data_IF_180932617334
#
_entry.id   IF_180932617334
#
_cell.length_a   1.000
_cell.length_b   1.000
_cell.length_c   1.000
_cell.angle_alpha   90.00
_cell.angle_beta   90.00
_cell.angle_gamma   90.00
#
_symmetry.space_group_name_H-M   'P 1'
#
loop_
_entity.id
_entity.type
_entity.pdbx_description
1 polymer ?
#
# COMPACT_ATOMS: atom_id res chain seq x y z
N UNK A 1 9.13 -28.94 0.60
CA UNK A 1 7.93 -28.10 0.68
C UNK A 1 8.57 -28.10 2.86
N UNK A 2 9.14 -28.78 3.55
CA UNK A 2 9.55 -28.12 4.93
C UNK A 2 10.77 -27.27 4.91
N UNK A 3 11.90 -27.23 3.41
CA UNK A 3 12.90 -26.75 3.06
C UNK A 3 12.96 -25.07 3.12
N UNK A 4 11.84 -24.98 2.14
CA UNK A 4 11.45 -23.61 1.68
C UNK A 4 10.78 -22.85 2.32
N UNK A 5 9.82 -23.71 3.76
CA UNK A 5 9.08 -22.88 4.60
C UNK A 5 10.01 -22.28 6.00
N UNK A 6 11.61 -23.31 5.61
CA UNK A 6 12.27 -23.06 6.92
C UNK A 6 13.11 -22.05 6.16
N UNK A 7 13.58 -21.84 5.26
CA UNK A 7 14.12 -20.87 4.54
C UNK A 7 13.61 -19.54 4.74
N UNK A 8 12.23 -19.57 4.09
CA UNK A 8 11.45 -18.59 4.62
C UNK A 8 11.17 -18.05 6.15
N UNK A 9 11.40 -18.59 7.39
CA UNK A 9 11.44 -18.57 8.38
C UNK A 9 12.79 -18.38 8.98
N UNK A 10 13.70 -18.43 8.00
CA UNK A 10 15.34 -18.12 8.02
C UNK A 10 15.65 -16.98 7.50
N UNK A 11 14.41 -15.87 7.26
CA UNK A 11 15.29 -14.54 6.77
C UNK A 11 15.59 -14.06 8.05
N UNK A 12 16.88 -13.31 8.07
CA UNK A 12 16.71 -12.09 8.68
C UNK A 12 15.95 -10.80 9.20
N UNK A 13 15.50 -10.90 9.81
CA UNK A 13 14.54 -9.72 10.88
C UNK A 13 13.14 -10.32 9.76
N UNK A 14 12.81 -11.29 9.80
CA UNK A 14 11.29 -11.59 9.26
C UNK A 14 10.23 -11.47 10.13
N UNK A 15 10.86 -11.31 11.50
CA UNK A 15 9.87 -10.89 12.60
C UNK A 15 8.99 -9.84 12.68
N UNK A 16 10.24 -9.16 11.75
CA UNK A 16 9.69 -7.23 11.19
C UNK A 16 8.69 -6.98 10.49
N UNK A 17 8.63 -7.31 9.37
CA UNK A 17 8.05 -8.05 8.53
C UNK A 17 6.41 -8.43 8.31
N UNK A 18 6.46 -9.63 9.34
CA UNK A 18 5.40 -9.79 9.89
C UNK A 18 4.43 -9.16 10.72
N UNK A 19 5.02 -8.42 11.43
CA UNK A 19 5.19 -7.40 12.69
C UNK A 19 4.59 -6.18 11.65
N UNK A 20 5.46 -5.28 11.05
CA UNK A 20 4.82 -4.30 10.05
C UNK A 20 3.77 -4.45 9.08
N UNK A 21 3.58 -6.17 8.63
CA UNK A 21 2.24 -6.30 8.23
C UNK A 21 1.29 -6.03 8.63
N UNK A 22 1.09 -6.73 9.85
CA UNK A 22 0.00 -7.00 10.73
C UNK A 22 -0.38 -5.20 11.62
N UNK A 23 0.50 -4.60 11.39
CA UNK A 23 0.62 -3.40 11.82
C UNK A 23 -0.37 -2.47 10.67
N UNK A 24 0.45 -2.58 9.14
CA UNK A 24 -0.38 -2.31 8.21
C UNK A 24 -1.43 -2.60 8.03
N UNK A 25 -2.15 -4.15 7.78
CA UNK A 25 -3.54 -4.55 8.04
C UNK A 25 -4.48 -3.87 8.87
N UNK A 26 -3.91 -3.72 10.29
CA UNK A 26 -4.90 -3.04 11.45
C UNK A 26 -4.94 -1.38 11.13
N UNK A 27 -3.70 -0.80 10.80
CA UNK A 27 -3.76 0.24 9.73
C UNK A 27 -4.90 0.68 8.97
N UNK A 28 -4.88 -0.26 8.01
CA UNK A 28 -5.74 -0.05 6.86
C UNK A 28 -7.21 -0.44 6.96
N UNK A 29 -7.53 -1.72 7.86
CA UNK A 29 -9.02 -2.47 8.58
C UNK A 29 -9.35 -1.16 9.06
N UNK A 30 -8.84 -0.33 9.92
CA UNK A 30 -9.86 1.11 10.12
C UNK A 30 -9.80 1.84 9.47
N UNK A 31 -8.26 2.91 9.35
CA UNK A 31 -8.05 3.63 8.18
C UNK A 31 -8.48 4.21 7.36
N UNK A 32 -8.63 2.55 6.55
CA UNK A 32 -8.83 2.54 5.13
C UNK A 32 -7.43 2.73 3.98
N UNK A 33 -6.34 3.57 4.48
CA UNK A 33 -5.43 4.01 3.96
C UNK A 33 -3.87 3.57 5.03
N UNK A 34 -2.86 3.35 4.25
CA UNK A 34 -1.16 3.67 5.17
C UNK A 34 -0.86 2.44 5.04
N UNK A 35 -1.16 0.87 4.81
CA UNK A 35 -0.62 -0.12 4.96
C UNK A 35 0.89 0.26 3.87
N UNK A 36 0.63 0.34 3.02
CA UNK A 36 1.72 0.09 2.13
C UNK A 36 3.21 1.64 2.72
N UNK A 37 2.28 2.30 3.21
CA UNK A 37 3.32 3.08 4.08
C UNK A 37 4.18 2.89 5.09
N UNK A 38 3.50 1.80 5.77
CA UNK A 38 3.81 1.10 7.08
C UNK A 38 4.78 0.10 6.71
N UNK A 39 4.23 -1.01 5.74
CA UNK A 39 4.68 -1.59 5.33
C UNK A 39 6.12 -2.16 4.50
N UNK A 40 6.17 -1.12 3.72
CA UNK A 40 7.47 -0.51 1.88
C UNK A 40 8.23 -0.31 2.56
N UNK A 41 8.66 0.74 3.93
CA UNK A 41 10.04 1.33 4.35
C UNK A 41 10.63 -0.51 5.18
N UNK A 42 9.75 -0.83 5.84
CA UNK A 42 10.66 -2.16 6.62
C UNK A 42 10.58 -3.27 5.68
N UNK A 43 9.96 -3.40 4.63
CA UNK A 43 9.76 -5.32 3.62
C UNK A 43 10.84 -4.69 3.00
N UNK A 44 11.07 -3.27 2.45
CA UNK A 44 12.07 -3.52 1.98
C UNK A 44 13.41 -3.14 2.04
N UNK A 45 13.50 -2.76 3.05
CA UNK A 45 15.14 -2.79 4.19
C UNK A 45 15.46 -4.36 4.48
N UNK A 46 14.49 -5.02 4.46
CA UNK A 46 14.62 -6.50 4.78
C UNK A 46 14.87 -7.76 4.07
N UNK A 47 13.93 -7.71 2.93
CA UNK A 47 13.97 -8.23 1.74
C UNK A 47 14.03 -8.16 0.41
N UNK A 48 14.72 -6.30 0.24
CA UNK A 48 14.66 -6.20 -0.66
C UNK A 48 13.67 -5.02 -1.65
N UNK A 49 13.61 -4.83 -2.47
CA UNK A 49 12.08 -3.58 -2.88
C UNK A 49 11.49 -4.70 -4.01
N UNK A 50 11.95 -5.55 -4.53
CA UNK A 50 11.02 -6.49 -5.84
C UNK A 50 10.27 -7.04 -5.22
N UNK A 51 10.84 -7.86 -3.64
CA UNK A 51 10.19 -8.98 -3.33
C UNK A 51 9.11 -8.06 -2.00
N UNK A 52 9.83 -6.68 -1.80
CA UNK A 52 8.87 -5.90 -0.96
C UNK A 52 7.46 -5.59 -1.65
N UNK A 53 7.92 -5.47 -2.92
CA UNK A 53 6.45 -4.86 -3.63
C UNK A 53 5.84 -6.03 -3.97
N UNK A 54 6.35 -7.05 -4.36
CA UNK A 54 5.62 -8.37 -4.55
C UNK A 54 4.78 -8.77 -3.23
N UNK A 55 5.30 -8.94 -1.83
CA UNK A 55 4.64 -9.31 -0.89
C UNK A 55 3.57 -8.37 -0.25
N UNK A 56 3.57 -6.99 -0.47
CA UNK A 56 2.38 -5.90 -0.68
C UNK A 56 1.52 -6.11 -1.85
N UNK A 57 1.69 -6.34 -2.95
CA UNK A 57 0.39 -6.78 -3.97
C UNK A 57 -0.19 -7.82 -3.76
N UNK A 58 0.76 -9.29 -2.68
CA UNK A 58 0.23 -10.17 -1.93
C UNK A 58 -0.62 -9.94 -0.97
N UNK A 59 -0.38 -9.26 -0.33
CA UNK A 59 -1.05 -8.48 0.83
C UNK A 59 -2.42 -7.54 0.25
N UNK A 60 -2.79 -7.21 -1.22
CA UNK A 60 -4.00 -6.77 -1.52
C UNK A 60 -4.71 -8.29 -2.06
N UNK A 61 -4.68 -9.68 -1.98
CA UNK A 61 -5.42 -10.88 -2.30
C UNK A 61 -6.20 -10.95 -1.04
N UNK A 62 -5.71 -10.51 0.86
CA UNK A 62 -6.48 -10.51 1.75
C UNK A 62 -7.08 -9.49 2.10
N UNK A 63 -7.00 -7.92 1.26
CA UNK A 63 -7.54 -7.38 1.07
C UNK A 63 -8.82 -7.29 0.30
N UNK A 64 -8.73 -7.86 -0.49
CA UNK A 64 -10.31 -8.47 -1.73
C UNK A 64 -10.97 -9.39 -1.19
N UNK A 65 -10.68 -10.27 0.15
CA UNK A 65 -11.52 -11.13 1.06
C UNK A 65 -12.29 -10.05 2.09
N UNK A 66 -11.19 -8.99 2.72
CA UNK A 66 -11.48 -8.55 3.98
C UNK A 66 -12.67 -7.39 3.97
N UNK A 67 -12.04 -6.63 3.04
CA UNK A 67 -12.47 -4.98 3.10
C UNK A 67 -13.18 -4.10 2.01
N UNK A 68 -12.65 -4.87 0.58
CA UNK A 68 -12.92 -4.53 -0.44
C UNK A 68 -14.64 -5.09 -0.85
N UNK A 69 -15.19 -5.81 -0.16
CA UNK A 69 -16.52 -6.25 -0.69
C UNK A 69 -17.98 -5.33 -0.06
N UNK A 70 -17.10 -4.70 1.03
CA UNK A 70 -18.13 -3.63 1.59
C UNK A 70 -17.73 -2.39 1.20
N UNK A 71 -16.39 -2.57 0.84
CA UNK A 71 -16.44 -1.22 -0.18
C UNK A 71 -16.89 -0.84 -1.35
N UNK A 72 -16.94 -1.59 -2.60
CA UNK A 72 -17.22 -1.67 -3.64
C UNK A 72 -18.85 -1.18 -3.50
N UNK A 73 -19.91 -1.55 -2.01
CA UNK A 73 -20.85 -1.38 -2.00
C UNK A 73 -21.19 0.23 -2.16
N UNK A 74 -20.30 0.82 -1.46
CA UNK A 74 -20.18 2.67 -1.16
C UNK A 74 -19.11 3.23 -1.78
N UNK A 75 -18.78 2.83 -2.72
CA UNK A 75 -17.16 3.15 -3.84
C UNK A 75 -18.44 4.45 -4.80
N UNK A 76 -17.50 5.24 -5.08
CA UNK A 76 -17.57 5.62 -6.30
C UNK A 76 -17.24 4.70 -7.36
N UNK A 77 -18.41 3.85 -7.92
CA UNK A 77 -17.38 3.04 -9.22
C UNK A 77 -17.21 3.81 -10.77
N UNK A 78 -17.43 5.20 -10.96
CA UNK A 78 -17.00 5.55 -12.10
C UNK A 78 -15.74 6.35 -11.65
N UNK A 79 -15.25 6.91 -11.00
CA UNK A 79 -14.62 7.60 -10.27
C UNK A 79 -13.17 6.50 -10.37
N UNK A 80 -13.79 5.32 -9.51
CA UNK A 80 -12.65 4.81 -8.93
C UNK A 80 -12.03 3.58 -10.87
N UNK A 81 -12.80 3.61 -11.36
CA UNK A 81 -12.76 2.79 -12.52
C UNK A 81 -11.76 3.89 -13.42
N UNK A 82 -12.12 5.13 -13.58
CA UNK A 82 -11.10 5.97 -14.32
C UNK A 82 -9.48 5.78 -13.80
N UNK A 83 -9.70 6.04 -12.46
CA UNK A 83 -8.02 6.00 -11.47
C UNK A 83 -7.59 5.10 -11.61
N UNK A 84 -8.06 3.52 -12.08
CA UNK A 84 -7.47 2.40 -12.04
C UNK A 84 -7.24 2.19 -13.92
N UNK A 85 -8.13 2.78 -14.32
CA UNK A 85 -7.77 2.27 -16.24
C UNK A 85 -6.91 3.40 -16.55
N UNK A 86 -6.57 4.86 -15.47
CA UNK A 86 -5.44 5.51 -15.94
C UNK A 86 -4.27 5.02 -15.03
N UNK A 87 -4.46 4.19 -13.82
CA UNK A 87 -2.89 3.32 -13.29
C UNK A 87 -2.45 2.78 -14.55
N UNK A 88 -3.05 1.84 -15.14
CA UNK A 88 -2.95 1.05 -16.38
C UNK A 88 -2.12 1.31 -17.09
N UNK A 89 -2.01 2.77 -17.60
CA UNK A 89 -0.70 3.57 -18.18
C UNK A 89 0.55 3.76 -17.54
N UNK A 90 0.79 4.18 -16.13
CA UNK A 90 1.62 4.79 -15.05
C UNK A 90 2.38 3.16 -14.60
N UNK A 91 1.67 1.86 -14.66
CA UNK A 91 1.67 0.89 -13.84
C UNK A 91 3.50 0.24 -14.47
N UNK A 92 3.43 0.20 -16.20
CA UNK A 92 4.41 -0.14 -16.54
C UNK A 92 5.67 0.28 -16.28
N UNK A 93 5.88 1.59 -16.27
CA UNK A 93 6.76 2.66 -16.14
C UNK A 93 7.56 2.58 -14.88
N UNK A 94 6.37 2.08 -13.50
CA UNK A 94 6.92 2.13 -12.59
C UNK A 94 6.86 0.70 -12.35
N UNK A 95 7.29 -0.38 -12.64
CA UNK A 95 7.48 -1.57 -12.48
C UNK A 95 8.83 -2.22 -13.50
N UNK A 96 9.28 -1.41 -14.29
CA UNK A 96 10.19 -0.89 -15.18
C UNK A 96 10.87 -0.45 -14.06
N UNK A 97 10.74 0.76 -13.94
CA UNK A 97 11.81 1.53 -12.80
C UNK A 97 11.92 0.18 -11.19
N UNK A 98 10.93 -0.30 -10.90
CA UNK A 98 11.34 -1.08 -10.34
C UNK A 98 12.68 -2.18 -10.45
N UNK A 99 12.69 -2.48 -12.03
CA UNK A 99 13.41 -3.60 -12.60
C UNK A 99 14.88 -2.62 -12.75
N UNK A 100 15.31 -1.97 -13.23
CA UNK A 100 16.37 -1.78 -13.88
C UNK A 100 16.79 -0.71 -12.38
N UNK A 101 16.26 -0.02 -11.55
CA UNK A 101 16.75 1.01 -10.35
C UNK A 101 18.03 -0.26 -9.67
N UNK A 102 18.97 1.16 -9.32
CA UNK A 102 19.71 0.25 -7.88
C UNK A 102 19.07 0.27 -6.68
N UNK A 103 19.16 -1.35 -6.38
CA UNK A 103 17.85 -1.24 -4.86
C UNK A 103 18.23 -0.33 -3.86
N UNK A 104 19.42 0.43 -3.50
CA UNK A 104 19.72 0.76 -2.32
C UNK A 104 18.62 2.32 -3.31
N UNK A 105 18.94 2.86 -4.45
CA UNK A 105 17.93 4.56 -4.15
C UNK A 105 16.73 3.99 -4.74
N UNK A 106 16.20 3.04 -4.87
CA UNK A 106 14.30 2.60 -4.92
C UNK A 106 14.39 2.51 -2.77
N UNK A 107 15.48 2.01 -2.10
CA UNK A 107 14.87 1.64 -0.71
C UNK A 107 15.12 3.35 0.01
N UNK A 108 15.85 4.95 -0.27
CA UNK A 108 15.71 5.68 -0.15
C UNK A 108 14.62 6.66 -0.98
N UNK A 109 14.14 5.77 -1.77
CA UNK A 109 13.18 6.62 -2.62
C UNK A 109 11.75 6.13 -2.02
N UNK A 110 11.61 5.23 -1.24
CA UNK A 110 10.48 4.39 -0.76
C UNK A 110 10.09 5.33 0.56
N UNK A 111 11.58 5.34 1.22
CA UNK A 111 11.50 6.00 2.94
C UNK A 111 11.14 7.12 2.27
N UNK A 112 11.58 8.07 1.05
CA UNK A 112 11.36 9.67 0.98
C UNK A 112 10.22 9.59 0.91
N UNK A 113 9.60 9.13 0.21
CA UNK A 113 8.04 9.01 -0.21
C UNK A 113 7.18 9.23 0.69
N UNK A 114 7.54 7.97 1.68
CA UNK A 114 6.94 8.01 3.16
C UNK A 114 6.78 9.00 3.69
N UNK A 115 7.53 9.57 4.22
CA UNK A 115 8.60 10.53 4.85
C UNK A 115 7.68 11.83 4.76
N UNK A 116 7.60 12.16 3.25
CA UNK A 116 6.87 13.20 2.27
C UNK A 116 5.57 12.98 2.54
N UNK A 117 4.54 11.56 2.11
CA UNK A 117 3.29 11.71 2.10
C UNK A 117 3.21 11.79 4.34
N UNK A 118 4.21 11.45 5.17
CA UNK A 118 3.70 11.44 6.67
C UNK A 118 3.62 13.39 7.01
N UNK A 119 4.12 13.53 6.17
CA UNK A 119 4.74 15.17 6.42
C UNK A 119 3.64 15.81 6.14
N UNK A 120 2.84 15.44 5.16
CA UNK A 120 1.59 16.12 4.11
C UNK A 120 0.63 15.82 5.09
N UNK A 121 0.27 14.62 5.36
CA UNK A 121 -0.92 14.16 6.20
C UNK A 121 -0.52 15.05 7.69
N UNK A 122 0.24 15.08 7.97
CA UNK A 122 0.42 16.02 9.33
C UNK A 122 0.57 16.90 9.57
N UNK A 123 1.03 17.86 8.61
CA UNK A 123 0.52 19.27 8.24
C UNK A 123 -0.37 19.75 8.02
N UNK A 124 -1.83 18.58 7.65
CA UNK A 124 -2.98 18.33 7.18
C UNK A 124 -3.30 19.36 5.35
N UNK A 125 -2.11 18.57 4.97
CA UNK A 125 -2.58 19.47 3.23
C UNK A 125 -3.76 18.76 2.88
N UNK A 126 -4.99 19.84 2.90
CA UNK A 126 -6.17 19.68 1.60
C UNK A 126 -6.07 20.25 0.70
N UNK A 127 -5.54 20.43 -0.50
CA UNK A 127 -5.56 21.15 -1.61
C UNK A 127 -7.32 20.29 -2.29
N UNK A 128 -8.01 21.22 -2.34
CA UNK A 128 -9.41 21.55 -2.91
C UNK A 128 -9.13 20.48 -4.49
N UNK A 129 -8.92 19.89 -4.72
CA UNK A 129 -9.02 19.52 -6.15
C UNK A 129 -10.66 19.20 -6.78
N UNK A 130 -10.80 19.72 -8.07
CA UNK A 130 -12.01 18.94 -8.82
C UNK A 130 -11.73 17.93 -9.23
N UNK A 131 -12.86 16.71 -8.54
CA UNK A 131 -12.80 15.47 -9.70
C UNK A 131 -13.56 15.61 -10.73
N UNK A 132 -12.27 16.51 -11.81
CA UNK A 132 -12.44 16.33 -13.08
C UNK A 132 -11.97 14.79 -13.50
N UNK A 133 -12.39 14.59 -14.73
CA UNK A 133 -11.60 13.33 -15.50
C UNK A 133 -10.13 13.45 -15.81
N UNK A 134 -9.86 14.61 -16.07
CA UNK A 134 -8.04 15.11 -16.22
C UNK A 134 -7.48 15.02 -14.93
N UNK A 135 -7.91 15.63 -14.48
CA UNK A 135 -7.32 15.06 -12.16
C UNK A 135 -7.27 13.50 -12.32
N UNK A 136 -8.06 13.14 -12.60
CA UNK A 136 -8.18 11.73 -11.97
C UNK A 136 -7.26 10.54 -12.86
N UNK A 137 -7.29 10.92 -14.31
CA UNK A 137 -6.27 10.03 -15.16
C UNK A 137 -4.91 10.49 -14.53
N UNK A 138 -5.00 11.85 -14.36
CA UNK A 138 -3.10 12.36 -13.87
C UNK A 138 -3.10 12.02 -12.28
N UNK A 139 -3.95 11.64 -11.53
CA UNK A 139 -3.94 11.22 -10.29
C UNK A 139 -3.53 9.55 -10.18
N UNK A 140 -4.46 8.90 -11.04
CA UNK A 140 -4.52 7.01 -11.68
C UNK A 140 -3.08 7.10 -12.08
N UNK A 141 -2.75 7.89 -13.50
CA UNK A 141 -1.09 7.29 -14.15
C UNK A 141 -0.15 7.72 -12.86
N UNK A 142 -0.04 8.74 -12.12
CA UNK A 142 1.13 8.91 -11.00
C UNK A 142 0.85 8.11 -9.97
N UNK A 143 -0.21 7.38 -9.35
CA UNK A 143 -0.29 5.95 -8.50
C UNK A 143 -0.14 4.90 -8.94
N UNK A 144 -0.24 5.11 -10.51
CA UNK A 144 0.20 3.28 -11.22
C UNK A 144 2.03 3.47 -11.16
N UNK A 145 2.34 4.41 -11.79
CA UNK A 145 3.94 4.71 -11.42
C UNK A 145 4.45 4.44 -10.32
N UNK A 146 3.99 5.46 -9.34
CA UNK A 146 4.49 5.47 -7.92
C UNK A 146 4.50 3.89 -7.55
N UNK A 147 2.89 3.52 -7.07
CA UNK A 147 2.50 2.35 -6.72
C UNK A 147 3.99 0.84 -7.57
N UNK A 148 3.72 1.43 -8.81
CA UNK A 148 4.84 -0.11 -9.85
C UNK A 148 6.13 0.12 -9.50
N UNK A 149 6.24 1.23 -9.07
CA UNK A 149 7.60 1.48 -8.81
C UNK A 149 8.51 1.36 -7.28
N UNK A 150 7.70 1.45 -6.14
CA UNK A 150 7.29 1.40 -4.69
C UNK A 150 6.67 0.65 -4.04
N UNK A 151 5.60 0.36 -4.86
CA UNK A 151 4.55 -0.51 -3.81
C UNK A 151 3.75 0.20 -3.06
N UNK A 152 4.32 1.52 -2.46
CA UNK A 152 3.28 2.72 -2.43
C UNK A 152 2.04 3.29 -3.33
N UNK A 153 1.14 2.52 -3.23
CA UNK A 153 -0.32 2.91 -4.12
C UNK A 153 -0.86 3.50 -3.61
N UNK A 154 -0.79 4.45 -2.24
CA UNK A 154 -1.37 5.02 -1.28
C UNK A 154 -1.24 7.02 -1.31
N UNK A 155 0.15 7.27 -1.68
CA UNK A 155 0.41 8.58 -1.75
C UNK A 155 -0.23 9.47 -2.52
N UNK A 156 -0.66 9.50 -4.13
CA UNK A 156 -1.03 10.08 -4.30
C UNK A 156 -2.36 10.64 -4.54
N UNK A 157 -3.05 8.80 -4.05
CA UNK A 157 -4.66 8.90 -4.26
C UNK A 157 -4.86 9.34 -2.68
N UNK A 158 -3.84 9.36 -1.30
CA UNK A 158 -4.60 10.04 -0.49
C UNK A 158 -4.27 11.78 -0.06
N UNK A 159 -3.02 12.11 -0.80
CA UNK A 159 -3.11 13.62 -1.17
C UNK A 159 -3.94 14.06 -1.86
N UNK A 160 -4.70 13.63 -3.24
CA UNK A 160 -5.84 14.04 -4.32
C UNK A 160 -7.12 13.62 -3.07
N UNK A 161 -7.60 12.69 -2.67
CA UNK A 161 -8.88 12.53 -1.94
C UNK A 161 -9.02 13.09 -0.71
N UNK A 162 -8.19 13.56 -0.16
CA UNK A 162 -8.23 14.73 1.19
C UNK A 162 -8.79 15.76 1.02
N UNK A 163 -9.24 16.05 -0.47
CA UNK A 163 -10.52 16.84 -0.85
C UNK A 163 -11.29 16.50 -2.01
N UNK A 164 -11.67 15.53 -1.93
CA UNK A 164 -12.98 15.19 -2.96
C UNK A 164 -14.35 15.82 -2.13
N UNK A 165 -15.15 15.87 -2.73
CA UNK A 165 -16.58 16.20 -2.25
C UNK A 165 -17.73 15.61 -1.74
N UNK A 166 -17.21 14.14 -2.03
CA UNK A 166 -18.13 12.88 -1.64
C UNK A 166 -17.90 13.42 0.27
N UNK A 167 -19.03 12.52 0.47
CA UNK A 167 -18.96 11.78 1.77
C UNK A 167 -17.95 11.41 2.53
N UNK A 168 -17.54 11.22 3.85
CA UNK A 168 -15.80 10.56 4.31
C UNK A 168 -16.55 9.23 4.24
N UNK A 169 -17.81 8.27 4.43
CA UNK A 169 -17.97 7.53 3.61
C UNK A 169 -17.44 6.31 2.85
N UNK A 170 -18.61 7.55 1.58
CA UNK A 170 -18.16 7.50 0.30
C UNK A 170 -16.02 6.99 -0.15
N UNK A 171 -15.38 8.79 0.38
CA UNK A 171 -14.07 8.33 -0.25
C UNK A 171 -13.49 7.59 0.51
N UNK A 172 -13.72 7.25 1.69
CA UNK A 172 -13.06 6.02 2.20
C UNK A 172 -12.76 4.96 1.58
N UNK A 173 -14.52 4.64 0.88
CA UNK A 173 -14.71 3.09 0.22
C UNK A 173 -13.79 3.12 -1.39
N UNK A 174 -14.14 4.49 -1.76
CA UNK A 174 -13.14 4.64 -3.07
C UNK A 174 -11.77 4.31 -2.97
N UNK A 175 -11.36 5.09 -1.85
CA UNK A 175 -9.90 4.72 -1.84
C UNK A 175 -9.35 3.60 -1.28
N UNK A 176 -10.07 2.30 -0.57
CA UNK A 176 -9.79 1.27 -0.33
C UNK A 176 -10.58 0.26 -1.57
N UNK A 177 -11.19 0.84 -2.40
CA UNK A 177 -11.60 -0.41 -3.80
C UNK A 177 -10.21 0.10 -4.16
N UNK A 178 -9.78 1.34 -4.96
CA UNK A 178 -8.58 1.87 -5.43
C UNK A 178 -7.56 1.01 -5.79
N UNK A 179 -7.18 1.14 -4.25
CA UNK A 179 -5.69 0.73 -3.74
C UNK A 179 -5.86 -0.68 -3.33
N UNK A 180 -6.90 -1.40 -3.34
CA UNK A 180 -6.74 -2.78 -3.23
C UNK A 180 -6.97 -3.29 -4.73
N UNK A 181 -7.52 -2.87 -5.87
CA UNK A 181 -7.73 -2.97 -6.90
C UNK A 181 -6.30 -2.68 -7.78
N UNK A 182 -5.49 -1.89 -7.30
CA UNK A 182 -4.47 -1.19 -8.07
C UNK A 182 -3.22 -2.41 -7.51
N UNK A 183 -3.35 -2.82 -6.29
CA UNK A 183 -2.74 -3.94 -5.96
C UNK A 183 -2.82 -5.23 -6.68
N UNK A 184 -3.92 -5.63 -6.83
CA UNK A 184 -4.38 -6.49 -7.49
C UNK A 184 -3.90 -6.42 -9.29
N UNK A 185 -3.81 -5.30 -9.85
CA UNK A 185 -3.24 -4.99 -11.16
C UNK A 185 -1.73 -5.39 -11.20
N UNK A 186 -1.24 -4.89 -10.29
CA UNK A 186 0.30 -4.75 -9.87
C UNK A 186 0.90 -6.82 -10.17
N UNK A 187 0.31 -7.53 -9.15
CA UNK A 187 0.27 -9.15 -9.58
C UNK A 187 1.08 -9.09 -10.96
N UNK A 188 -0.35 -9.05 -11.91
CA UNK A 188 0.00 -10.23 -13.46
C UNK A 188 1.21 -9.06 -13.76
N UNK A 189 1.50 -7.42 -13.47
CA UNK A 189 2.26 -7.21 -14.06
C UNK A 189 3.71 -7.29 -13.74
N UNK A 190 3.65 -7.16 -12.64
CA UNK A 190 5.22 -8.13 -11.88
C UNK A 190 5.87 -9.39 -12.20
N UNK A 191 4.60 -10.24 -12.83
CA UNK A 191 4.72 -11.67 -13.36
C UNK A 191 4.99 -11.50 -14.86
N UNK A 192 4.35 -10.94 -15.74
CA UNK A 192 4.79 -10.21 -16.92
C UNK A 192 6.18 -10.02 -17.09
N UNK A 193 7.17 -9.51 -16.04
CA UNK A 193 8.04 -8.59 -15.71
C UNK A 193 9.08 -9.88 -15.78
N UNK A 194 8.64 -10.86 -15.28
CA UNK A 194 9.55 -11.95 -14.63
C UNK A 194 10.25 -11.62 -13.37
N UNK A 195 9.43 -10.81 -12.63
CA UNK A 195 9.99 -10.39 -10.82
C UNK A 195 9.34 -10.91 -9.47
N UNK A 196 8.72 -11.79 -10.09
CA UNK A 196 7.85 -12.81 -8.88
C UNK A 196 8.76 -14.06 -8.94
N UNK A 197 9.86 -14.35 -7.66
CA UNK A 197 10.15 -14.82 -7.24
C UNK A 197 9.75 -16.04 -6.36
N UNK A 198 10.09 -17.73 -6.76
CA UNK A 198 9.33 -18.53 -6.09
C UNK A 198 9.15 -18.25 -4.26
N UNK A 199 10.36 -17.79 -3.89
CA UNK A 199 10.69 -17.77 -2.20
C UNK A 199 9.88 -16.48 -2.05
N UNK A 200 9.79 -15.65 -2.91
CA UNK A 200 8.85 -14.62 -2.23
C UNK A 200 7.52 -15.08 -2.15
N UNK A 201 6.76 -16.26 -2.90
CA UNK A 201 5.67 -16.63 -2.69
C UNK A 201 5.10 -17.23 -1.50
N UNK A 202 6.27 -18.09 -0.60
CA UNK A 202 6.49 -18.72 0.49
C UNK A 202 6.05 -17.44 1.43
N UNK A 203 7.38 -16.40 1.23
CA UNK A 203 7.02 -15.40 2.54
C UNK A 203 5.80 -14.68 2.24
N UNK A 204 5.02 -14.68 0.91
CA UNK A 204 3.36 -14.00 1.33
C UNK A 204 2.23 -15.48 1.55
N UNK A 205 2.73 -16.52 1.70
CA UNK A 205 2.25 -17.40 2.69
C UNK A 205 2.25 -17.50 4.40
N UNK A 206 3.23 -16.62 4.23
CA UNK A 206 2.92 -15.94 6.40
C UNK A 206 2.61 -14.56 6.12
N UNK A 207 3.09 -13.41 5.22
CA UNK A 207 2.75 -12.52 5.45
C UNK A 207 0.90 -12.20 5.07
N UNK A 208 0.48 -12.68 4.17
CA UNK A 208 -1.02 -12.58 4.05
C UNK A 208 -1.57 -12.59 5.11
N UNK A 209 -1.87 -13.66 5.57
CA UNK A 209 -2.85 -14.21 6.99
C UNK A 209 -2.37 -13.36 8.02
N UNK A 210 -1.13 -12.30 8.18
CA UNK A 210 -1.15 -11.85 9.34
C UNK A 210 -1.73 -10.56 9.30
N UNK A 211 -1.51 -10.12 7.93
CA UNK A 211 -2.48 -8.43 7.05
C UNK A 211 -3.76 -9.02 6.97
N UNK A 212 -4.33 -10.11 6.53
CA UNK A 212 -5.75 -10.20 6.70
C UNK A 212 -6.08 -10.42 8.28
N UNK A 213 -5.59 -10.88 9.42
CA UNK A 213 -6.24 -10.70 10.70
C UNK A 213 -5.98 -9.29 11.14
N UNK A 214 -4.76 -8.03 10.85
CA UNK A 214 -5.02 -7.37 11.14
C UNK A 214 -5.80 -6.39 10.54
N UNK A 215 -6.30 -6.58 9.28
CA UNK A 215 -7.20 -6.05 8.59
C UNK A 215 -8.63 -6.26 9.11
N UNK A 216 -9.03 -7.43 9.62
CA UNK A 216 -10.04 -7.72 9.50
C UNK A 216 -10.48 -7.14 10.96
N UNK A 217 -9.27 -7.15 12.45
CA UNK A 217 -9.27 -6.81 13.63
C UNK A 217 -9.47 -4.81 13.33
N UNK A 218 -8.20 -4.80 12.83
CA UNK A 218 -8.81 -3.42 12.54
C UNK A 218 -10.09 -2.61 12.10
N UNK A 219 -10.52 -3.18 11.03
CA UNK A 219 -12.32 -3.02 10.78
C UNK A 219 -13.25 -3.23 11.67
N UNK A 220 -12.91 -4.61 12.51
CA UNK A 220 -14.27 -4.70 13.68
C UNK A 220 -13.85 -3.66 14.93
N UNK A 221 -12.57 -3.20 14.89
CA UNK A 221 -12.58 -2.08 16.04
C UNK A 221 -12.79 -0.87 15.55
N UNK A 222 -13.29 -0.39 14.27
CA UNK A 222 -13.36 1.04 13.53
C UNK A 222 -14.67 1.27 14.27
N UNK A 223 -15.05 2.40 15.22
CA UNK A 223 -15.86 3.44 15.54
C UNK A 223 -15.69 4.45 14.49
N UNK A 224 -16.26 5.25 14.10
CA UNK A 224 -16.63 6.20 13.28
C UNK A 224 -15.72 7.63 14.41
N UNK A 225 -16.62 7.49 15.47
CA UNK A 225 -16.02 8.62 16.53
C UNK A 225 -14.73 8.81 17.01
N UNK A 226 -14.18 7.60 16.46
CA UNK A 226 -12.41 7.40 16.80
C UNK A 226 -11.44 7.84 15.68
N UNK A 227 -12.00 7.99 14.09
CA UNK A 227 -11.07 8.47 13.39
C UNK A 227 -10.11 9.10 13.63
N UNK A 228 -10.19 10.37 14.24
CA UNK A 228 -9.28 10.97 14.38
C UNK A 228 -8.09 10.61 15.34
N UNK A 229 -8.18 9.54 16.25
CA UNK A 229 -7.33 8.47 17.06
C UNK A 229 -6.59 7.63 16.35
N UNK A 230 -7.73 6.40 15.38
CA UNK A 230 -7.19 6.13 14.48
C UNK A 230 -6.23 6.85 13.44
N UNK A 231 -6.38 7.86 12.80
CA UNK A 231 -5.24 8.61 11.71
C UNK A 231 -3.73 8.91 12.75
N UNK A 232 -3.86 9.37 13.69
CA UNK A 232 -3.14 9.84 15.08
C UNK A 232 -2.13 8.16 14.78
N UNK A 233 -2.65 6.91 15.56
CA UNK A 233 -1.98 5.84 15.49
C UNK A 233 -1.48 5.39 13.98
N UNK A 234 -2.05 5.86 12.70
CA UNK A 234 -1.48 5.24 11.45
C UNK A 234 -0.24 5.85 11.49
N UNK A 235 -0.32 7.48 11.33
CA UNK A 235 1.02 8.28 11.21
C UNK A 235 2.05 8.11 12.33
N UNK A 236 1.82 7.44 13.61
CA UNK A 236 2.92 6.85 14.46
C UNK A 236 3.53 5.69 13.86
N UNK A 237 2.65 4.87 13.62
CA UNK A 237 3.15 3.82 12.19
C UNK A 237 3.70 4.10 11.22
N UNK A 238 3.51 4.91 10.82
CA UNK A 238 4.19 5.47 9.48
C UNK A 238 5.58 6.27 9.20
N UNK A 239 5.70 6.84 10.82
CA UNK A 239 6.74 7.51 11.68
C UNK A 239 8.02 6.17 11.69
N UNK A 240 7.19 5.74 12.80
CA UNK A 240 8.34 4.23 13.19
C UNK A 240 8.75 3.65 12.22
N UNK A 241 7.84 3.04 11.47
CA UNK A 241 8.39 2.29 10.11
C UNK A 241 9.32 2.98 9.07
N UNK A 242 9.25 4.22 9.07
CA UNK A 242 9.88 5.17 7.98
C UNK A 242 11.52 5.43 9.03
N UNK A 243 11.40 5.90 10.09
CA UNK A 243 12.79 5.49 11.35
C UNK A 243 13.22 4.50 11.47
N UNK A 244 12.54 3.57 11.54
CA UNK A 244 13.47 2.27 11.91
C UNK A 244 13.97 1.43 10.57
N UNK A 245 13.74 2.19 9.37
CA UNK A 245 14.41 1.27 8.02
C UNK A 245 14.91 2.72 7.22
N UNK A 246 15.27 3.84 7.41
CA UNK A 246 16.36 4.38 7.01
C UNK A 246 17.56 3.81 7.01
N UNK A 247 18.02 3.85 5.29
CA UNK A 247 19.42 3.40 5.12
C UNK A 247 20.50 3.92 5.48
N UNK A 248 20.47 4.08 6.90
CA UNK A 248 21.90 5.35 7.83
C UNK A 248 22.36 4.10 8.60
N UNK A 249 22.01 2.56 8.74
CA UNK A 249 22.84 1.74 9.64
C UNK A 249 22.53 0.09 8.86
#
# INVERSE_FOLDING_TARGET
MPEALAAALAVPGIVWVLAAAGAAGLAYGFAGFGAALIFMPVAAARVGPVEAVTLEACMGLASVVTVLPRALKLADTRDTGLLLVASLIGLPLGVWLLKVADPEVMRWGICAVAALTLCALVAGWRRKTSDTPRALIGVGAASGALGGATGLTGPVMILFKLSGQGSAVEVRASTISFLTLLSMLLLPMLWLQGLIRVEALWLALLVVPVYALGALCGQALFRPEMERLYRRVAYGLIGLAVAMSLPLW
#
